data_IF_049592186402
#
_entry.id   IF_049592186402
#
_cell.length_a   1.000
_cell.length_b   1.000
_cell.length_c   1.000
_cell.angle_alpha   90.00
_cell.angle_beta   90.00
_cell.angle_gamma   90.00
#
_symmetry.space_group_name_H-M   'P 1'
#
loop_
_entity.id
_entity.type
_entity.pdbx_description
1 polymer ?
#
# COMPACT_ATOMS: atom_id res chain seq x y z
N UNK A 1 19.66 9.60 -15.47
CA UNK A 1 18.59 8.60 -16.28
C UNK A 1 17.84 7.53 -15.50
N UNK A 2 17.98 7.62 -14.02
CA UNK A 2 17.39 6.35 -13.44
C UNK A 2 15.99 7.66 -12.08
N UNK A 3 16.50 8.53 -12.41
CA UNK A 3 15.33 9.64 -11.54
C UNK A 3 13.84 9.83 -12.36
N UNK A 4 14.42 9.63 -13.54
CA UNK A 4 13.60 10.31 -14.97
C UNK A 4 12.33 8.98 -15.13
N UNK A 5 12.86 7.71 -14.88
CA UNK A 5 12.31 6.61 -15.15
C UNK A 5 11.55 5.80 -13.44
N UNK A 6 11.88 6.62 -12.57
CA UNK A 6 11.09 6.34 -11.74
C UNK A 6 9.96 7.12 -11.21
N UNK A 7 10.08 8.22 -11.86
CA UNK A 7 8.88 9.80 -11.98
C UNK A 7 7.96 9.32 -12.94
N UNK A 8 8.45 8.61 -14.25
CA UNK A 8 7.20 8.37 -14.95
C UNK A 8 6.87 7.09 -14.48
N UNK A 9 7.36 6.71 -14.19
CA UNK A 9 6.65 4.88 -13.62
C UNK A 9 5.88 5.14 -12.29
N UNK A 10 6.08 5.84 -11.34
CA UNK A 10 5.50 6.65 -10.30
C UNK A 10 4.13 7.26 -11.04
N UNK A 11 4.27 8.12 -12.00
CA UNK A 11 2.64 8.93 -12.80
C UNK A 11 1.79 7.48 -13.37
N UNK A 12 2.72 6.69 -13.50
CA UNK A 12 1.70 5.76 -14.58
C UNK A 12 0.79 4.92 -13.64
N UNK A 13 1.65 4.91 -12.26
CA UNK A 13 1.04 3.51 -11.63
C UNK A 13 -0.07 4.86 -10.88
N UNK A 14 0.24 5.89 -10.23
CA UNK A 14 -0.91 7.17 -9.99
C UNK A 14 -2.27 6.97 -10.52
N UNK A 15 -1.62 6.87 -12.14
CA UNK A 15 -3.03 6.87 -13.13
C UNK A 15 -3.89 5.42 -12.80
N UNK A 16 -2.89 4.54 -13.74
CA UNK A 16 -4.01 3.08 -13.40
C UNK A 16 -4.56 2.95 -11.74
N UNK A 17 -3.95 3.29 -10.68
CA UNK A 17 -4.24 3.04 -9.37
C UNK A 17 -5.80 4.29 -9.18
N UNK A 18 -5.67 5.13 -10.20
CA UNK A 18 -6.90 6.41 -9.92
C UNK A 18 -8.03 5.57 -10.84
N UNK A 19 -7.65 5.02 -11.97
CA UNK A 19 -8.79 4.10 -12.73
C UNK A 19 -9.39 3.36 -12.54
N UNK A 20 -8.89 2.54 -11.48
CA UNK A 20 -8.97 1.20 -10.71
C UNK A 20 -10.04 2.08 -9.48
N UNK A 21 -10.29 3.16 -9.37
CA UNK A 21 -11.03 3.83 -8.21
C UNK A 21 -10.19 3.68 -6.98
N UNK A 22 -8.71 3.98 -6.74
CA UNK A 22 -8.08 4.23 -5.41
C UNK A 22 -7.27 5.91 -6.01
N UNK A 23 -7.65 6.40 -4.79
CA UNK A 23 -6.80 7.70 -4.76
C UNK A 23 -5.40 7.64 -4.16
N UNK A 24 -4.83 7.90 -5.38
CA UNK A 24 -3.31 7.33 -5.36
C UNK A 24 -2.20 8.87 -5.06
N UNK A 25 -1.21 9.01 -4.40
CA UNK A 25 -0.40 9.58 -4.78
C UNK A 25 0.99 9.69 -3.91
N UNK A 26 1.76 10.99 -4.26
CA UNK A 26 3.46 10.43 -3.44
C UNK A 26 3.57 11.38 -2.42
N UNK A 27 2.70 12.35 -2.10
CA UNK A 27 2.68 13.59 -1.10
C UNK A 27 2.31 12.25 0.00
N UNK A 28 2.89 13.14 1.48
CA UNK A 28 2.72 12.31 2.88
C UNK A 28 1.44 13.41 3.19
N UNK A 29 0.64 12.55 3.90
CA UNK A 29 -0.93 13.37 4.54
C UNK A 29 -1.65 13.58 3.93
N UNK A 30 -1.70 13.02 2.56
CA UNK A 30 -3.44 12.73 2.38
C UNK A 30 -3.65 11.36 2.45
N UNK A 31 -5.06 11.07 2.40
CA UNK A 31 -5.71 9.31 2.57
C UNK A 31 -5.82 9.06 1.59
N UNK A 32 -5.10 7.47 1.50
CA UNK A 32 -5.23 7.15 -0.12
C UNK A 32 -4.47 6.21 -0.10
N UNK A 33 -3.63 5.50 -1.12
CA UNK A 33 -2.38 5.11 -1.57
C UNK A 33 -1.12 5.73 -1.44
N UNK A 34 -0.30 5.84 -0.82
CA UNK A 34 1.26 6.85 -1.21
C UNK A 34 1.92 5.98 -1.90
N UNK A 35 2.04 6.09 -2.83
CA UNK A 35 3.48 6.05 -3.50
C UNK A 35 4.98 6.44 -2.67
N UNK A 36 5.64 5.61 -2.63
CA UNK A 36 7.06 6.14 -2.29
C UNK A 36 8.23 5.27 -2.84
N UNK A 37 8.46 5.85 -4.08
CA UNK A 37 10.02 5.27 -4.94
C UNK A 37 11.40 5.40 -3.89
N UNK A 38 11.73 4.49 -4.50
CA UNK A 38 13.33 3.94 -3.32
C UNK A 38 14.29 3.31 -4.29
N UNK A 39 15.45 2.99 -3.83
CA UNK A 39 15.94 2.26 -4.71
C UNK A 39 15.76 0.67 -4.95
N UNK A 40 15.02 0.24 -4.25
CA UNK A 40 14.11 -1.62 -4.77
C UNK A 40 13.15 -1.41 -5.60
N UNK A 41 12.44 -0.47 -5.67
CA UNK A 41 11.16 -0.01 -6.19
C UNK A 41 10.22 0.89 -5.77
N UNK A 42 8.57 0.91 -5.87
CA UNK A 42 8.06 1.64 -5.69
C UNK A 42 7.68 0.98 -4.43
N UNK A 43 7.08 1.77 -3.29
CA UNK A 43 6.73 1.27 -2.14
C UNK A 43 5.17 1.27 -2.43
N UNK A 44 4.26 0.97 -2.17
CA UNK A 44 2.75 1.59 -2.17
C UNK A 44 2.63 1.13 -0.44
N UNK A 45 1.98 2.30 -0.10
CA UNK A 45 1.16 2.12 1.43
C UNK A 45 0.11 2.95 1.60
N UNK A 46 -0.91 2.02 2.34
CA UNK A 46 -2.03 3.16 2.76
C UNK A 46 -1.91 3.74 3.53
N UNK A 47 -2.11 4.89 3.21
CA UNK A 47 -1.90 6.10 4.26
C UNK A 47 -3.96 6.60 5.09
N UNK A 48 -4.27 6.38 6.11
CA UNK A 48 -5.28 6.40 6.52
C UNK A 48 -5.64 8.04 6.90
N UNK A 49 -6.43 9.17 6.68
CA UNK A 49 -6.42 10.34 7.04
C UNK A 49 -6.31 10.02 8.87
N UNK A 50 -5.61 11.48 9.43
CA UNK A 50 -5.96 10.88 11.00
C UNK A 50 -6.58 11.19 11.57
N UNK A 51 -8.08 11.35 11.32
CA UNK A 51 -9.33 10.68 11.45
C UNK A 51 -9.94 9.15 11.07
N UNK A 52 -9.59 8.80 10.34
CA UNK A 52 -9.42 7.44 9.78
C UNK A 52 -8.34 6.63 11.19
N UNK A 53 -7.53 6.87 10.92
CA UNK A 53 -6.37 6.70 11.61
C UNK A 53 -6.76 6.29 13.34
N UNK A 54 -7.64 7.08 14.07
CA UNK A 54 -8.39 7.79 14.86
C UNK A 54 -9.54 6.40 15.44
N UNK A 55 -10.34 6.28 13.99
CA UNK A 55 -10.89 4.91 13.66
C UNK A 55 -10.71 3.70 13.35
N UNK A 56 -9.51 3.51 13.19
CA UNK A 56 -8.90 2.42 13.00
C UNK A 56 -7.74 1.66 13.80
N UNK A 57 -7.68 3.03 14.95
CA UNK A 57 -6.63 2.40 16.31
C UNK A 57 -7.57 1.53 17.07
N UNK A 58 -7.01 0.27 17.47
CA UNK A 58 -7.51 -0.56 18.35
C UNK A 58 -7.62 -0.05 19.56
N UNK A 59 -9.16 0.05 20.11
CA UNK A 59 -9.79 1.15 20.96
C UNK A 59 -9.17 0.85 22.49
N UNK A 60 -8.74 1.67 23.17
CA UNK A 60 -8.12 1.36 24.48
C UNK A 60 -8.67 0.49 25.48
N UNK A 61 -10.06 -0.24 25.59
CA UNK A 61 -10.43 -1.16 26.23
C UNK A 61 -11.04 -2.33 26.12
N UNK A 62 -10.19 -2.90 24.92
CA UNK A 62 -10.59 -4.73 24.90
C UNK A 62 -9.10 -5.10 24.68
N UNK A 63 -8.11 -4.67 25.89
CA UNK A 63 -6.68 -5.46 25.33
C UNK A 63 -6.63 -6.17 27.02
N UNK A 64 -6.67 -6.84 27.31
CA UNK A 64 -6.48 -8.17 28.60
C UNK A 64 -7.16 -9.45 28.43
N UNK A 65 -8.40 -9.48 28.07
CA UNK A 65 -8.51 -10.51 27.50
C UNK A 65 -8.75 -11.50 26.10
N UNK A 66 -8.38 -10.90 25.76
CA UNK A 66 -8.51 -11.31 23.67
C UNK A 66 -7.07 -11.69 23.63
N UNK A 67 -6.11 -12.28 24.28
CA UNK A 67 -4.95 -12.98 23.80
C UNK A 67 -5.60 -14.38 23.16
N UNK A 68 -6.88 -15.12 23.17
CA UNK A 68 -6.71 -16.06 23.20
C UNK A 68 -7.82 -16.15 22.25
N UNK A 69 -8.67 -14.98 21.64
CA UNK A 69 -10.12 -14.53 20.64
C UNK A 69 -9.42 -14.33 19.49
N UNK A 70 -9.03 -15.39 18.59
CA UNK A 70 -8.11 -14.93 17.54
C UNK A 70 -8.62 -14.15 16.94
N UNK A 71 -7.89 -12.95 16.14
CA UNK A 71 -8.36 -12.19 15.25
C UNK A 71 -8.82 -12.70 14.02
N UNK A 72 -10.63 -12.46 13.94
CA UNK A 72 -11.37 -12.71 13.19
C UNK A 72 -10.25 -13.60 11.49
N UNK A 73 -11.14 -14.18 10.78
CA UNK A 73 -10.64 -14.78 9.53
C UNK A 73 -10.45 -13.74 8.33
N UNK A 74 -10.63 -12.24 8.59
CA UNK A 74 -9.78 -10.86 7.63
C UNK A 74 -9.37 -10.85 8.64
N UNK A 75 -7.84 -10.32 8.24
CA UNK A 75 -6.86 -9.37 8.41
C UNK A 75 -7.39 -8.24 8.88
N UNK A 76 -6.63 -7.36 9.41
CA UNK A 76 -6.53 -5.80 10.14
C UNK A 76 -7.40 -5.40 8.01
N UNK A 77 -8.41 -4.65 8.32
CA UNK A 77 -8.91 -3.59 7.31
C UNK A 77 -7.68 -3.56 6.37
N UNK A 78 -6.10 -2.80 7.04
CA UNK A 78 -4.83 -2.68 6.12
C UNK A 78 -4.73 -3.70 5.51
N UNK A 79 -4.73 -4.73 6.12
CA UNK A 79 -4.53 -6.48 5.31
C UNK A 79 -4.85 -6.68 4.14
N UNK A 80 -6.45 -6.61 4.50
CA UNK A 80 -7.15 -6.56 2.89
C UNK A 80 -6.95 -5.85 1.60
N UNK A 81 -7.33 -4.50 2.33
CA UNK A 81 -6.18 -3.34 1.29
C UNK A 81 -5.41 -3.89 0.74
N UNK A 82 -4.25 -4.08 1.27
CA UNK A 82 -3.00 -4.67 0.77
C UNK A 82 -3.18 -5.59 -0.02
N UNK A 83 -4.04 -6.71 -0.16
CA UNK A 83 -4.13 -7.57 -0.38
C UNK A 83 -4.91 -7.24 -1.87
N UNK A 84 -5.72 -6.78 -1.94
CA UNK A 84 -7.00 -6.16 -2.68
C UNK A 84 -6.17 -5.30 -3.84
N UNK A 85 -4.69 -4.73 -3.42
CA UNK A 85 -3.78 -3.80 -4.03
C UNK A 85 -2.97 -4.60 -4.74
N UNK A 86 -2.38 -5.49 -4.32
CA UNK A 86 -1.65 -6.26 -4.42
C UNK A 86 -1.98 -7.48 -5.96
N UNK A 87 -3.15 -7.82 -5.50
CA UNK A 87 -4.32 -8.43 -6.85
C UNK A 87 -4.69 -7.61 -7.63
N UNK A 88 -4.78 -6.60 -7.52
CA UNK A 88 -4.84 -5.43 -9.07
C UNK A 88 -3.50 -5.53 -9.54
N UNK A 89 -2.41 -4.86 -8.49
CA UNK A 89 -1.03 -4.91 -9.44
C UNK A 89 -0.66 -5.85 -10.21
N UNK A 90 -0.49 -7.23 -9.64
CA UNK A 90 -0.32 -8.66 -10.47
C UNK A 90 -1.33 -8.19 -11.56
N UNK A 91 -2.26 -7.92 -11.79
CA UNK A 91 -3.53 -8.43 -12.74
C UNK A 91 -3.20 -7.07 -13.53
N UNK A 92 -2.41 -5.82 -13.57
CA UNK A 92 -2.13 -4.79 -13.83
C UNK A 92 -0.87 -4.96 -14.59
N UNK A 93 0.12 -6.34 -14.31
CA UNK A 93 0.90 -6.90 -14.82
C UNK A 93 2.20 -6.34 -13.95
N UNK A 94 2.54 -5.72 -12.64
CA UNK A 94 3.43 -5.07 -12.20
C UNK A 94 3.86 -6.24 -11.51
N UNK A 95 5.23 -6.52 -11.26
CA UNK A 95 5.64 -7.57 -10.06
C UNK A 95 5.86 -6.87 -8.65
N UNK A 96 4.41 -6.80 -8.38
CA UNK A 96 4.50 -6.30 -7.22
C UNK A 96 4.84 -7.77 -6.11
N UNK A 97 5.05 -7.31 -4.58
CA UNK A 97 6.00 -8.23 -3.54
C UNK A 97 5.18 -7.87 -2.58
N UNK A 98 4.32 -8.50 -1.13
CA UNK A 98 3.76 -8.10 -0.07
C UNK A 98 4.90 -8.07 0.11
N UNK A 99 4.67 -7.24 1.31
CA UNK A 99 5.54 -7.23 2.62
C UNK A 99 4.54 -6.69 3.83
N UNK A 100 4.95 -8.16 4.75
CA UNK A 100 3.48 -8.30 5.52
C UNK A 100 4.37 -7.21 6.99
N UNK A 101 5.49 -7.65 7.19
CA UNK A 101 6.26 -7.07 7.99
C UNK A 101 6.07 -5.13 8.31
N UNK A 102 6.14 -4.81 6.86
CA UNK A 102 6.11 -3.26 6.93
C UNK A 102 5.11 -2.80 6.67
N UNK A 103 3.47 -3.44 6.76
CA UNK A 103 2.70 -2.73 5.98
C UNK A 103 2.55 -2.28 4.34
N UNK A 104 3.32 -2.98 3.44
CA UNK A 104 3.52 -2.16 2.29
C UNK A 104 3.55 -3.65 1.45
N UNK A 105 2.54 -2.90 0.10
CA UNK A 105 3.11 -3.61 -1.35
C UNK A 105 4.84 -3.08 -1.89
N UNK A 106 5.49 -3.60 -2.33
CA UNK A 106 6.60 -3.60 -3.48
C UNK A 106 6.34 -3.85 -4.36
N UNK A 107 6.45 -2.41 -5.59
CA UNK A 107 7.02 -3.00 -7.03
C UNK A 107 8.05 -3.30 -7.25
N UNK A 108 8.50 -3.93 -7.66
CA UNK A 108 9.96 -4.94 -7.75
C UNK A 108 10.38 -4.49 -9.25
N UNK A 109 11.60 -4.84 -9.96
CA UNK A 109 11.97 -5.12 -11.10
C UNK A 109 11.77 -3.96 -11.96
N UNK A 110 12.14 -2.44 -11.62
CA UNK A 110 11.99 -1.57 -12.43
C UNK A 110 13.74 -1.06 -12.92
N UNK A 111 14.05 -2.42 -13.72
CA UNK A 111 15.59 -2.62 -14.34
C UNK A 111 14.69 -1.55 -16.02
N UNK A 112 16.05 -0.44 -16.19
CA UNK A 112 15.35 -0.17 -17.50
C UNK A 112 16.02 -0.95 -18.64
N UNK A 113 15.05 -0.97 -19.29
CA UNK A 113 15.59 -1.95 -20.49
C UNK A 113 16.82 -1.64 -21.45
N UNK A 114 17.61 -2.72 -21.30
CA UNK A 114 18.96 -2.39 -22.00
C UNK A 114 19.24 -2.06 -23.12
#
# INVERSE_FOLDING_TARGET
MLHDVSALLTDQLCRDLAEAGFDAHTSAGTAGLRLSPGPDGIAVRWQTSEEFTALAAPSPRHDERARDAGAGPHGSVRDAIHLAVHDLLTRLGYPAVRCPATGHVLITGLRAPH
#
